data_IF_922609146965
#
_entry.id   IF_922609146965
#
_cell.length_a   1.000
_cell.length_b   1.000
_cell.length_c   1.000
_cell.angle_alpha   90.00
_cell.angle_beta   90.00
_cell.angle_gamma   90.00
#
_symmetry.space_group_name_H-M   'P 1'
#
loop_
_entity.id
_entity.type
_entity.pdbx_description
1 polymer ?
#
# COMPACT_ATOMS: atom_id res chain seq x y z
N UNK A 1 -14.84 6.46 122.82
CA UNK A 1 -13.41 6.34 121.86
C UNK A 1 -14.08 4.95 120.54
N UNK A 2 -14.35 4.07 120.90
CA UNK A 2 -14.91 3.40 119.70
C UNK A 2 -16.04 3.98 118.88
N UNK A 3 -17.35 4.23 119.23
CA UNK A 3 -18.39 5.15 118.66
C UNK A 3 -17.79 6.26 117.69
N UNK A 4 -16.55 7.01 117.86
CA UNK A 4 -16.31 7.54 117.34
C UNK A 4 -15.21 7.73 116.24
N UNK A 5 -14.78 6.50 116.11
CA UNK A 5 -14.04 5.51 115.57
C UNK A 5 -15.06 4.46 114.15
N UNK A 6 -15.75 4.12 114.11
CA UNK A 6 -17.11 3.98 113.48
C UNK A 6 -17.90 5.01 113.04
N UNK A 7 -18.00 6.02 113.33
CA UNK A 7 -19.02 7.50 112.72
C UNK A 7 -17.59 7.76 112.05
N UNK A 8 -16.14 8.10 111.91
CA UNK A 8 -15.20 8.04 110.57
C UNK A 8 -15.10 7.37 109.79
N UNK A 9 -15.41 5.74 110.24
CA UNK A 9 -15.56 4.41 109.45
C UNK A 9 -16.95 4.98 108.12
N UNK A 10 -17.87 5.27 108.87
CA UNK A 10 -18.54 5.23 107.89
C UNK A 10 -18.93 6.04 107.00
N UNK A 11 -18.32 7.99 107.51
CA UNK A 11 -18.03 9.13 106.58
C UNK A 11 -16.82 8.44 105.46
N UNK A 12 -15.47 7.87 105.81
CA UNK A 12 -14.79 7.26 105.03
C UNK A 12 -15.62 6.57 103.86
N UNK A 13 -16.27 5.60 104.36
CA UNK A 13 -16.71 4.59 103.57
C UNK A 13 -17.89 5.30 102.86
N UNK A 14 -18.79 6.28 102.76
CA UNK A 14 -19.51 7.10 101.85
C UNK A 14 -18.49 7.74 100.91
N UNK A 15 -17.57 8.61 101.65
CA UNK A 15 -16.42 9.34 100.79
C UNK A 15 -15.94 8.36 99.84
N UNK A 16 -15.33 7.20 99.93
CA UNK A 16 -14.91 5.83 98.80
C UNK A 16 -15.69 5.88 98.02
N UNK A 17 -17.37 5.50 97.86
CA UNK A 17 -18.39 5.29 97.06
C UNK A 17 -18.55 6.45 96.39
N UNK A 18 -18.64 7.57 96.77
CA UNK A 18 -18.62 9.11 95.85
C UNK A 18 -17.73 8.94 95.22
N UNK A 19 -16.52 8.73 95.56
CA UNK A 19 -15.26 8.40 94.61
C UNK A 19 -15.40 7.50 93.67
N UNK A 20 -15.66 6.32 93.62
CA UNK A 20 -15.83 5.31 92.95
C UNK A 20 -16.76 6.12 91.83
N UNK A 21 -17.62 6.61 92.01
CA UNK A 21 -18.73 6.57 91.31
C UNK A 21 -18.10 7.66 90.28
N UNK A 22 -17.21 9.17 90.66
CA UNK A 22 -16.88 9.78 90.03
C UNK A 22 -16.17 9.49 89.01
N UNK A 23 -15.33 8.38 89.46
CA UNK A 23 -14.37 7.56 88.55
C UNK A 23 -14.47 6.65 87.60
N UNK A 24 -15.69 6.53 87.98
CA UNK A 24 -16.69 5.80 86.49
C UNK A 24 -16.92 6.73 85.74
N UNK A 25 -17.57 7.57 86.03
CA UNK A 25 -18.20 9.08 85.10
C UNK A 25 -17.36 9.74 84.60
N UNK A 26 -15.87 9.90 84.89
CA UNK A 26 -14.80 10.12 84.63
C UNK A 26 -14.47 9.60 83.27
N UNK A 27 -14.57 7.53 83.76
CA UNK A 27 -14.36 6.98 82.38
C UNK A 27 -14.97 6.75 81.38
N UNK A 28 -16.38 6.74 81.64
CA UNK A 28 -17.43 6.93 80.41
C UNK A 28 -17.25 8.39 79.64
N UNK A 29 -17.00 9.58 80.26
CA UNK A 29 -16.53 10.94 79.83
C UNK A 29 -15.68 10.19 78.97
N UNK A 30 -14.01 9.61 78.90
CA UNK A 30 -13.05 9.90 78.50
C UNK A 30 -13.22 8.77 77.43
N UNK A 31 -14.25 7.68 77.52
CA UNK A 31 -14.61 6.61 76.51
C UNK A 31 -15.08 7.80 75.21
N UNK A 32 -16.02 8.57 75.43
CA UNK A 32 -16.59 9.31 74.94
C UNK A 32 -15.93 10.32 74.07
N UNK A 33 -15.16 11.22 74.72
CA UNK A 33 -13.97 11.60 74.33
C UNK A 33 -13.25 11.49 73.25
N UNK A 34 -12.70 9.65 73.63
CA UNK A 34 -11.79 9.07 72.55
C UNK A 34 -12.37 8.65 71.30
N UNK A 35 -14.08 8.33 71.13
CA UNK A 35 -14.85 8.05 70.19
C UNK A 35 -15.41 9.25 69.37
N UNK A 36 -14.98 10.07 70.32
CA UNK A 36 -15.59 11.18 69.03
C UNK A 36 -14.38 11.93 68.11
N UNK A 37 -13.23 11.61 68.94
CA UNK A 37 -11.79 12.27 68.18
C UNK A 37 -12.01 10.95 67.26
N UNK A 38 -12.18 9.68 67.69
CA UNK A 38 -11.96 8.87 66.43
C UNK A 38 -12.73 8.89 64.99
N UNK A 39 -13.72 9.31 65.64
CA UNK A 39 -15.02 9.90 64.26
C UNK A 39 -14.29 11.08 63.52
N UNK A 40 -13.84 12.02 64.27
CA UNK A 40 -13.46 12.97 63.61
C UNK A 40 -12.14 12.70 62.08
N UNK A 41 -11.48 11.86 63.01
CA UNK A 41 -9.98 11.76 62.55
C UNK A 41 -10.71 10.80 60.92
N UNK A 42 -11.50 10.10 61.62
CA UNK A 42 -12.34 8.82 60.54
C UNK A 42 -12.93 9.71 59.31
N UNK A 43 -13.45 10.73 59.54
CA UNK A 43 -14.36 11.31 58.49
C UNK A 43 -13.68 12.58 57.80
N UNK A 44 -12.42 12.79 58.60
CA UNK A 44 -11.53 13.79 58.07
C UNK A 44 -10.40 13.07 56.87
N UNK A 45 -10.14 11.51 57.12
CA UNK A 45 -9.62 10.74 56.47
C UNK A 45 -10.21 9.93 55.34
N UNK A 46 -11.02 10.26 55.31
CA UNK A 46 -12.20 9.29 54.24
C UNK A 46 -12.79 10.00 53.91
N UNK A 47 -12.76 11.61 53.98
CA UNK A 47 -13.21 12.85 52.94
C UNK A 47 -12.06 12.96 51.75
N UNK A 48 -10.66 13.03 53.02
CA UNK A 48 -9.06 13.26 52.22
C UNK A 48 -9.23 12.27 51.07
N UNK A 49 -9.63 10.67 51.21
CA UNK A 49 -9.52 9.47 50.80
C UNK A 49 -10.44 9.89 49.07
N UNK A 50 -11.81 10.60 49.45
CA UNK A 50 -12.60 10.50 48.67
C UNK A 50 -12.45 11.10 47.65
N UNK A 51 -11.92 12.46 48.26
CA UNK A 51 -11.20 13.78 47.38
C UNK A 51 -10.35 13.26 46.22
N UNK A 52 -9.73 12.59 46.58
CA UNK A 52 -8.17 12.03 46.43
C UNK A 52 -8.96 11.43 45.27
N UNK A 53 -9.49 10.33 45.65
CA UNK A 53 -10.41 9.13 44.50
C UNK A 53 -10.85 9.93 42.84
N UNK A 54 -11.77 10.84 43.62
CA UNK A 54 -12.36 11.54 42.56
C UNK A 54 -11.46 11.93 41.36
N UNK A 55 -10.38 12.95 41.94
CA UNK A 55 -9.52 13.75 41.39
C UNK A 55 -8.63 12.31 40.52
N UNK A 56 -8.41 11.17 40.79
CA UNK A 56 -7.59 10.21 40.20
C UNK A 56 -8.51 9.89 39.20
N UNK A 57 -10.08 9.57 39.43
CA UNK A 57 -11.00 8.75 38.67
C UNK A 57 -11.08 10.08 36.93
N UNK A 58 -11.06 10.94 37.61
CA UNK A 58 -11.52 12.27 36.89
C UNK A 58 -10.11 12.30 35.38
N UNK A 59 -9.06 12.19 36.41
CA UNK A 59 -7.60 12.15 35.40
C UNK A 59 -7.50 11.18 34.50
N UNK A 60 -7.67 9.83 34.80
CA UNK A 60 -8.27 8.23 34.68
C UNK A 60 -8.63 8.72 33.44
N UNK A 61 -9.92 8.91 33.72
CA UNK A 61 -11.40 9.37 32.77
C UNK A 61 -10.52 10.34 31.08
N UNK A 62 -10.40 11.59 31.53
CA UNK A 62 -9.21 12.35 30.55
C UNK A 62 -8.39 11.75 29.95
N UNK A 63 -7.69 10.87 30.71
CA UNK A 63 -6.21 10.17 29.91
C UNK A 63 -6.91 9.18 29.11
N UNK A 64 -7.93 8.13 29.22
CA UNK A 64 -8.66 7.60 28.48
C UNK A 64 -9.38 8.08 27.27
N UNK A 65 -10.15 9.28 27.51
CA UNK A 65 -10.92 9.90 26.21
C UNK A 65 -9.45 10.68 25.31
N UNK A 66 -8.84 11.16 25.84
CA UNK A 66 -7.34 11.75 25.14
C UNK A 66 -6.89 10.42 24.44
N UNK A 67 -7.46 9.17 24.67
CA UNK A 67 -6.30 7.63 24.67
C UNK A 67 -7.28 7.40 23.09
N UNK A 68 -8.54 7.64 23.30
CA UNK A 68 -9.42 7.12 21.82
C UNK A 68 -9.51 7.75 21.07
N UNK A 69 -9.15 9.39 21.33
CA UNK A 69 -9.09 10.33 20.24
C UNK A 69 -7.81 10.25 19.64
N UNK A 70 -6.70 10.13 20.23
CA UNK A 70 -5.16 9.70 19.61
C UNK A 70 -5.29 8.52 18.25
N UNK A 71 -6.12 7.27 19.59
CA UNK A 71 -6.31 6.28 18.40
C UNK A 71 -7.22 6.39 17.46
N UNK A 72 -7.59 7.18 17.22
CA UNK A 72 -9.11 7.55 15.80
C UNK A 72 -8.44 8.71 15.12
N UNK A 73 -7.66 9.41 15.35
CA UNK A 73 -7.01 10.12 14.70
C UNK A 73 -5.52 9.49 13.90
N UNK A 74 -4.71 8.53 14.37
CA UNK A 74 -3.58 7.52 14.04
C UNK A 74 -4.41 6.80 12.76
N UNK A 75 -5.74 6.33 13.21
CA UNK A 75 -6.70 5.19 12.05
C UNK A 75 -7.06 6.79 10.82
N UNK A 76 -7.41 7.61 10.68
CA UNK A 76 -7.60 8.02 10.12
C UNK A 76 -6.59 8.97 8.98
N UNK A 77 -5.17 9.01 10.22
CA UNK A 77 -3.79 9.35 9.31
C UNK A 77 -3.88 8.32 8.06
N UNK A 78 -3.45 7.38 8.82
CA UNK A 78 -3.18 6.31 8.53
C UNK A 78 -4.10 5.83 6.72
N UNK A 79 -5.15 5.69 6.70
CA UNK A 79 -6.51 5.60 5.88
C UNK A 79 -6.16 6.65 4.59
N UNK A 80 -5.78 7.94 5.38
CA UNK A 80 -5.10 8.98 4.06
C UNK A 80 -3.94 8.87 3.69
N UNK A 81 -3.17 8.27 3.99
CA UNK A 81 -1.64 7.48 3.46
C UNK A 81 -1.90 6.62 2.89
N UNK A 82 -2.54 5.92 3.46
CA UNK A 82 -2.98 4.77 1.85
C UNK A 82 -3.47 4.96 0.99
N UNK A 83 -4.48 5.79 1.05
CA UNK A 83 -4.90 6.56 -0.42
C UNK A 83 -4.04 7.40 -0.68
N UNK A 84 -3.13 8.26 -0.51
CA UNK A 84 -1.91 8.76 -1.17
C UNK A 84 -1.19 7.93 -1.75
N UNK A 85 -0.81 6.91 -1.11
CA UNK A 85 0.60 6.07 -1.45
C UNK A 85 0.01 5.19 -2.67
N UNK A 86 -1.50 5.18 -2.48
CA UNK A 86 -2.04 4.38 -4.22
C UNK A 86 -2.27 5.27 -5.10
N UNK A 87 -2.88 6.57 -4.97
CA UNK A 87 -2.72 7.47 -5.84
C UNK A 87 -1.54 7.84 -6.40
N UNK A 88 -0.41 8.01 -5.87
CA UNK A 88 1.13 8.43 -6.28
C UNK A 88 1.21 6.97 -7.29
N UNK A 89 1.46 5.86 -6.55
CA UNK A 89 1.35 4.70 -7.47
C UNK A 89 1.06 4.55 -8.89
N UNK A 90 -0.77 4.68 -8.74
CA UNK A 90 -1.43 5.22 -10.46
C UNK A 90 -1.00 6.00 -11.09
N UNK A 91 -0.33 7.19 -10.57
CA UNK A 91 0.43 8.54 -11.08
C UNK A 91 1.37 7.79 -12.33
N UNK A 92 2.96 7.27 -11.47
CA UNK A 92 4.00 6.41 -11.37
C UNK A 92 3.47 5.54 -12.55
N UNK A 93 2.58 4.59 -12.57
CA UNK A 93 2.22 3.96 -13.84
C UNK A 93 1.94 4.05 -14.88
N UNK A 94 1.29 5.04 -14.99
CA UNK A 94 0.51 6.45 -15.93
C UNK A 94 1.80 7.08 -16.40
N UNK A 95 3.06 8.06 -15.73
CA UNK A 95 3.28 8.60 -16.05
C UNK A 95 4.75 7.75 -17.06
N UNK A 96 5.24 6.45 -16.48
CA UNK A 96 5.52 5.02 -17.31
C UNK A 96 5.02 5.16 -18.85
N UNK A 97 3.51 5.00 -18.65
CA UNK A 97 3.22 4.66 -20.08
C UNK A 97 3.39 6.10 -21.02
N UNK A 98 2.98 6.97 -20.53
CA UNK A 98 2.94 8.24 -20.99
C UNK A 98 4.61 8.39 -21.87
N UNK A 99 5.77 7.92 -21.05
CA UNK A 99 7.07 8.10 -21.40
C UNK A 99 7.49 7.01 -22.36
N UNK A 100 6.77 5.66 -22.27
CA UNK A 100 7.01 4.31 -23.26
C UNK A 100 6.59 4.71 -24.44
N UNK A 101 5.51 5.43 -24.61
CA UNK A 101 4.83 6.12 -25.93
C UNK A 101 5.31 7.48 -26.52
N UNK A 102 6.09 8.65 -25.46
CA UNK A 102 7.46 9.09 -25.93
C UNK A 102 8.40 8.98 -26.36
N UNK A 103 9.13 8.01 -26.34
CA UNK A 103 9.92 7.16 -26.56
C UNK A 103 10.09 6.59 -27.98
N UNK A 104 8.30 5.46 -27.76
CA UNK A 104 8.63 5.18 -29.41
C UNK A 104 7.91 6.08 -30.51
N UNK A 105 7.44 7.46 -30.02
CA UNK A 105 7.19 8.23 -31.11
C UNK A 105 8.95 9.07 -32.11
N UNK A 106 9.44 8.79 -30.57
CA UNK A 106 11.14 9.58 -30.74
C UNK A 106 11.69 8.35 -31.97
N UNK A 107 11.44 6.94 -31.57
CA UNK A 107 12.34 6.09 -32.48
C UNK A 107 11.46 6.19 -34.03
N UNK A 108 10.59 6.90 -33.65
CA UNK A 108 10.03 6.32 -35.22
C UNK A 108 10.25 7.83 -36.70
N UNK A 109 11.09 9.11 -35.70
CA UNK A 109 11.67 9.67 -36.38
C UNK A 109 13.21 9.54 -37.12
N UNK A 110 12.46 9.20 -38.06
CA UNK A 110 14.34 8.93 -38.92
C UNK A 110 14.18 7.64 -39.65
N UNK A 111 13.38 6.80 -39.72
CA UNK A 111 13.73 5.36 -39.93
C UNK A 111 11.82 4.75 -40.57
N UNK A 112 11.93 4.39 -42.03
CA UNK A 112 10.86 3.56 -42.32
C UNK A 112 10.68 2.02 -41.75
N UNK A 113 10.62 1.41 -40.57
CA UNK A 113 11.03 0.08 -40.42
C UNK A 113 9.81 -0.18 -40.06
N UNK A 114 9.17 -1.32 -41.07
CA UNK A 114 7.65 -2.09 -40.53
C UNK A 114 7.90 -2.77 -38.95
N UNK A 115 9.08 -2.97 -38.31
CA UNK A 115 9.07 -3.72 -36.48
C UNK A 115 8.52 -2.41 -35.70
N UNK A 116 9.33 -1.38 -35.99
CA UNK A 116 9.45 0.29 -35.08
C UNK A 116 7.41 0.32 -35.44
N UNK A 117 7.06 0.53 -36.37
CA UNK A 117 5.61 0.90 -36.52
C UNK A 117 5.06 -0.10 -35.77
N UNK A 118 5.13 -1.39 -36.28
CA UNK A 118 4.53 -2.41 -35.72
C UNK A 118 4.41 -2.55 -33.85
N UNK A 119 5.96 -2.13 -33.17
CA UNK A 119 5.89 -1.75 -31.80
C UNK A 119 5.09 -0.99 -31.27
N UNK A 120 5.31 0.52 -32.25
CA UNK A 120 4.67 1.31 -31.77
C UNK A 120 2.65 1.11 -31.97
N UNK A 121 2.14 0.76 -32.90
CA UNK A 121 0.79 0.62 -32.46
C UNK A 121 0.49 -0.22 -31.31
N UNK A 122 1.59 -1.98 -31.15
CA UNK A 122 1.30 -2.60 -29.79
C UNK A 122 1.27 -1.54 -28.35
N UNK A 123 2.44 -0.81 -28.48
CA UNK A 123 2.34 0.05 -27.51
C UNK A 123 1.27 0.99 -27.21
N UNK A 124 0.77 1.54 -28.67
CA UNK A 124 -0.49 2.80 -28.29
C UNK A 124 -1.50 1.69 -27.57
N UNK A 125 -2.36 0.33 -28.13
CA UNK A 125 -3.07 -0.86 -27.70
C UNK A 125 -3.31 -0.92 -26.15
N UNK A 126 -1.76 -1.09 -25.82
CA UNK A 126 -1.80 -1.07 -24.29
C UNK A 126 -2.12 -0.02 -23.58
N UNK A 127 -1.48 0.76 -24.01
CA UNK A 127 -1.88 2.29 -23.28
C UNK A 127 -3.20 2.78 -23.32
N UNK A 128 -4.01 2.57 -24.54
CA UNK A 128 -5.65 2.81 -24.29
C UNK A 128 -6.31 1.41 -23.33
N UNK A 129 -5.60 0.31 -23.62
CA UNK A 129 -6.19 -0.77 -23.17
C UNK A 129 -6.13 -0.41 -21.33
N UNK A 130 -5.07 -0.14 -20.71
CA UNK A 130 -4.60 0.65 -19.40
C UNK A 130 -5.91 1.75 -18.95
N UNK A 131 -5.91 2.38 -20.27
CA UNK A 131 -6.93 4.04 -19.78
C UNK A 131 -8.56 3.36 -19.76
N UNK A 132 -8.55 2.51 -20.03
CA UNK A 132 -10.18 1.87 -20.56
C UNK A 132 -10.85 2.70 -21.87
N UNK A 133 -10.21 3.35 -23.03
CA UNK A 133 -10.08 3.66 -24.14
C UNK A 133 -10.78 2.23 -25.26
N UNK A 134 -11.81 1.82 -24.76
CA UNK A 134 -12.19 0.73 -25.46
C UNK A 134 -13.12 1.12 -27.07
N UNK A 135 -13.45 2.31 -26.97
CA UNK A 135 -14.50 2.90 -27.96
C UNK A 135 -13.83 3.33 -29.25
N UNK A 136 -13.91 3.41 -30.29
CA UNK A 136 -12.84 3.96 -31.59
C UNK A 136 -13.72 5.23 -31.87
N UNK A 137 -14.72 5.55 -31.47
CA UNK A 137 -15.12 7.08 -31.16
C UNK A 137 -14.80 8.41 -30.42
N UNK A 138 -13.26 7.60 -29.16
CA UNK A 138 -12.54 8.45 -28.77
C UNK A 138 -11.13 8.63 -29.06
N UNK A 139 -11.01 8.23 -30.12
CA UNK A 139 -9.47 7.86 -30.90
C UNK A 139 -9.15 8.56 -31.44
N UNK A 140 -10.55 10.06 -31.78
CA UNK A 140 -10.08 11.48 -32.41
C UNK A 140 -10.03 11.27 -34.16
N UNK A 141 -10.21 12.40 -35.00
CA UNK A 141 -10.54 12.77 -35.97
C UNK A 141 -10.15 12.22 -37.67
N UNK A 142 -8.80 11.08 -36.90
CA UNK A 142 -8.50 9.52 -37.94
C UNK A 142 -9.28 8.56 -37.90
N UNK A 143 -10.58 8.69 -38.51
CA UNK A 143 -11.77 7.23 -38.44
C UNK A 143 -11.51 6.23 -37.72
N UNK A 144 -12.26 5.03 -37.76
CA UNK A 144 -11.54 4.34 -36.58
C UNK A 144 -10.59 3.68 -36.49
N UNK A 145 -9.96 2.58 -35.46
CA UNK A 145 -8.45 2.71 -34.92
C UNK A 145 -7.60 1.95 -36.29
N UNK A 146 -8.41 1.04 -36.71
CA UNK A 146 -8.31 0.11 -38.01
C UNK A 146 -7.89 0.74 -39.25
N UNK A 147 -8.33 2.17 -39.69
CA UNK A 147 -8.34 3.34 -40.51
C UNK A 147 -6.91 4.04 -39.87
N UNK A 148 -6.55 4.80 -39.02
CA UNK A 148 -5.63 4.91 -38.14
C UNK A 148 -3.99 3.58 -38.61
N UNK A 149 -4.23 2.56 -37.99
CA UNK A 149 -3.35 1.54 -38.16
C UNK A 149 -3.34 1.01 -39.82
N UNK A 150 -4.07 1.32 -40.90
CA UNK A 150 -3.86 1.21 -42.07
C UNK A 150 -3.17 2.22 -42.89
N UNK A 151 -3.43 4.07 -42.64
CA UNK A 151 -2.91 5.21 -42.68
C UNK A 151 -1.49 5.11 -42.26
N UNK A 152 -0.75 4.81 -40.92
CA UNK A 152 0.18 4.90 -40.54
C UNK A 152 1.16 3.68 -41.44
N UNK A 153 0.72 2.68 -41.12
CA UNK A 153 1.03 1.34 -42.18
C UNK A 153 1.73 1.74 -43.97
N UNK A 154 0.90 2.29 -44.02
CA UNK A 154 0.66 3.25 -45.33
C UNK A 154 1.95 3.97 -46.00
N UNK A 155 2.19 4.57 -44.14
CA UNK A 155 3.33 5.80 -44.60
C UNK A 155 4.53 6.29 -44.07
N UNK A 156 5.03 4.64 -43.51
CA UNK A 156 5.90 4.36 -42.74
C UNK A 156 6.94 2.31 -43.23
N UNK A 157 5.93 1.69 -43.68
CA UNK A 157 6.35 0.49 -44.49
C UNK A 157 7.54 0.71 -45.72
N UNK A 158 8.15 0.24 -46.08
CA UNK A 158 8.84 0.74 -47.02
C UNK A 158 8.22 0.54 -48.13
N UNK A 159 8.75 1.23 -49.15
CA UNK A 159 7.72 1.29 -50.62
C UNK A 159 8.44 0.13 -51.38
N UNK A 160 8.08 -1.03 -50.73
CA UNK A 160 8.25 -2.69 -51.56
C UNK A 160 6.96 -2.83 -51.91
N UNK A 161 6.36 -2.98 -52.91
CA UNK A 161 5.22 -3.90 -53.67
C UNK A 161 4.92 -4.79 -52.64
N UNK A 162 4.15 -5.45 -52.73
CA UNK A 162 3.70 -7.05 -52.10
C UNK A 162 5.09 -7.80 -52.87
N UNK A 163 4.90 -7.44 -54.14
CA UNK A 163 5.38 -8.33 -55.23
C UNK A 163 6.94 -8.19 -54.87
N UNK A 164 7.47 -7.07 -54.57
CA UNK A 164 9.07 -7.14 -54.67
C UNK A 164 9.43 -7.19 -53.48
N UNK A 165 8.86 -7.22 -51.91
CA UNK A 165 8.80 -7.97 -50.72
C UNK A 165 8.97 -9.14 -51.10
N UNK A 166 8.07 -9.69 -51.61
CA UNK A 166 7.65 -11.52 -51.84
C UNK A 166 9.06 -11.78 -52.69
N UNK A 167 9.31 -11.08 -54.00
CA UNK A 167 10.65 -11.39 -54.73
C UNK A 167 11.87 -11.33 -53.56
N UNK A 168 12.03 -10.19 -52.80
CA UNK A 168 13.22 -9.78 -51.86
C UNK A 168 13.13 -11.30 -50.43
N UNK A 169 12.34 -11.97 -50.23
CA UNK A 169 12.15 -12.48 -49.11
C UNK A 169 12.55 -13.66 -49.91
N UNK A 170 11.99 -14.08 -51.10
CA UNK A 170 12.38 -15.54 -51.93
C UNK A 170 14.22 -15.59 -52.24
N UNK A 171 14.72 -14.20 -52.39
CA UNK A 171 16.19 -14.27 -52.94
C UNK A 171 16.82 -13.72 -51.40
N UNK A 172 16.15 -13.92 -50.32
CA UNK A 172 17.27 -12.81 -49.65
C UNK A 172 18.70 -13.80 -49.07
N UNK A 173 20.05 -13.15 -48.61
CA UNK A 173 20.54 -13.92 -48.31
C UNK A 173 21.46 -13.51 -47.49
N UNK A 174 22.13 -14.13 -46.23
CA UNK A 174 22.76 -13.31 -45.12
C UNK A 174 23.62 -12.36 -45.87
N UNK A 175 24.18 -11.03 -45.86
CA UNK A 175 25.07 -10.84 -46.38
C UNK A 175 26.11 -10.36 -45.75
N UNK A 176 25.62 -9.39 -44.18
CA UNK A 176 26.15 -9.36 -43.10
C UNK A 176 26.09 -10.08 -42.03
N UNK A 177 25.78 -9.72 -40.37
CA UNK A 177 25.82 -10.17 -38.96
C UNK A 177 24.44 -11.01 -39.28
N UNK A 178 24.41 -11.92 -38.39
CA UNK A 178 22.75 -12.90 -37.84
C UNK A 178 21.95 -12.14 -37.75
N UNK A 179 22.28 -11.33 -37.18
CA UNK A 179 20.96 -10.21 -36.23
C UNK A 179 20.58 -9.19 -37.75
N UNK A 180 21.23 -8.61 -38.51
CA UNK A 180 20.97 -8.00 -39.80
C UNK A 180 20.04 -8.63 -40.56
N UNK A 181 20.85 -10.15 -40.89
CA UNK A 181 19.99 -10.99 -41.81
C UNK A 181 18.46 -11.23 -41.20
N UNK A 182 18.11 -11.45 -39.62
CA UNK A 182 17.13 -11.44 -38.74
C UNK A 182 16.09 -10.43 -39.09
N UNK A 183 16.99 -9.38 -38.77
CA UNK A 183 15.54 -7.91 -38.90
C UNK A 183 15.34 -7.83 -40.54
N UNK A 184 16.13 -7.80 -41.83
CA UNK A 184 16.06 -7.98 -42.95
C UNK A 184 14.69 -8.88 -43.20
N UNK A 185 15.26 -10.22 -42.82
CA UNK A 185 13.88 -11.05 -42.55
C UNK A 185 12.50 -10.75 -41.78
N UNK A 186 12.80 -10.26 -40.92
CA UNK A 186 11.65 -9.92 -40.14
C UNK A 186 10.67 -8.74 -40.83
N UNK A 187 11.15 -7.85 -41.61
CA UNK A 187 10.61 -6.79 -42.36
C UNK A 187 10.31 -7.23 -43.26
N UNK A 188 10.79 -7.54 -44.54
CA UNK A 188 10.24 -8.33 -45.30
C UNK A 188 8.65 -9.63 -45.14
N UNK A 189 8.77 -10.28 -43.81
CA UNK A 189 8.06 -11.38 -43.41
C UNK A 189 6.78 -10.11 -43.25
N UNK A 190 6.96 -9.20 -42.56
CA UNK A 190 5.74 -8.40 -42.03
C UNK A 190 5.42 -7.28 -43.50
N UNK A 191 5.45 -7.73 -44.91
CA UNK A 191 5.28 -6.85 -45.63
C UNK A 191 4.55 -7.90 -46.88
N UNK A 192 4.56 -9.29 -46.83
CA UNK A 192 4.18 -10.54 -47.42
C UNK A 192 2.73 -10.58 -46.89
N UNK A 193 1.88 -10.38 -47.09
CA UNK A 193 0.02 -11.20 -46.08
C UNK A 193 -0.03 -12.21 -46.08
N UNK A 194 0.46 -12.94 -47.06
CA UNK A 194 0.14 -14.75 -47.78
C UNK A 194 1.01 -15.73 -47.19
N UNK A 195 2.81 -15.55 -46.48
CA UNK A 195 3.41 -16.48 -46.38
C UNK A 195 3.12 -17.32 -44.83
N UNK A 196 3.02 -18.73 -45.07
CA UNK A 196 2.93 -19.81 -44.17
C UNK A 196 4.25 -19.80 -43.32
N UNK A 197 4.03 -20.13 -41.70
CA UNK A 197 4.76 -20.46 -40.92
C UNK A 197 6.01 -21.41 -41.50
N UNK A 198 5.63 -22.26 -42.30
CA UNK A 198 6.25 -23.28 -42.94
C UNK A 198 7.53 -22.70 -44.20
N UNK A 199 6.54 -22.01 -44.89
CA UNK A 199 7.49 -21.46 -45.98
C UNK A 199 8.24 -20.36 -45.45
N UNK A 200 7.87 -19.51 -44.84
CA UNK A 200 8.99 -18.74 -43.93
C UNK A 200 10.03 -19.28 -43.41
N UNK A 201 10.20 -20.46 -42.40
CA UNK A 201 10.94 -21.49 -42.27
C UNK A 201 11.88 -22.11 -43.15
N UNK A 202 11.75 -22.14 -44.24
CA UNK A 202 12.32 -22.67 -45.45
C UNK A 202 13.02 -21.29 -45.99
N UNK A 203 12.54 -20.29 -46.64
CA UNK A 203 13.34 -19.52 -46.83
C UNK A 203 14.12 -18.92 -46.01
N UNK A 204 13.66 -18.73 -44.62
CA UNK A 204 15.22 -18.35 -43.58
C UNK A 204 16.17 -18.95 -43.51
N UNK A 205 16.01 -20.46 -43.54
CA UNK A 205 17.37 -21.26 -43.79
C UNK A 205 17.71 -21.11 -45.01
N UNK A 206 17.19 -21.52 -46.07
CA UNK A 206 17.75 -21.59 -47.55
C UNK A 206 18.90 -20.13 -47.11
N UNK A 207 18.42 -18.64 -46.95
CA UNK A 207 19.28 -17.51 -46.95
C UNK A 207 20.63 -17.45 -46.12
N UNK A 208 20.51 -18.09 -45.09
CA UNK A 208 21.69 -18.41 -43.91
C UNK A 208 22.86 -18.81 -44.97
N UNK A 209 23.90 -18.18 -44.40
CA UNK A 209 25.34 -18.81 -44.84
C UNK A 209 25.60 -20.13 -44.21
N UNK A 210 26.17 -21.04 -44.83
CA UNK A 210 25.99 -22.39 -45.03
C UNK A 210 26.75 -22.34 -43.14
N UNK A 211 27.54 -21.95 -42.83
CA UNK A 211 27.99 -22.29 -41.78
C UNK A 211 27.06 -22.09 -40.38
N UNK A 212 26.51 -20.98 -40.13
CA UNK A 212 24.94 -20.71 -39.51
C UNK A 212 24.25 -21.97 -39.82
N UNK A 213 23.29 -22.03 -41.06
CA UNK A 213 23.01 -22.95 -41.00
C UNK A 213 22.66 -24.33 -39.76
N UNK A 214 24.30 -24.69 -40.82
CA UNK A 214 24.35 -25.89 -39.63
C UNK A 214 24.88 -25.85 -38.26
N UNK A 215 25.18 -24.66 -37.74
CA UNK A 215 25.13 -24.63 -35.98
C UNK A 215 23.64 -24.43 -35.52
N UNK A 216 22.66 -23.62 -36.45
CA UNK A 216 21.22 -24.07 -35.39
C UNK A 216 20.72 -25.26 -36.23
N UNK A 217 20.98 -26.03 -37.17
CA UNK A 217 20.53 -27.27 -37.06
C UNK A 217 20.93 -28.32 -36.15
N UNK A 218 22.45 -28.30 -36.07
CA UNK A 218 23.08 -28.90 -34.38
C UNK A 218 22.38 -28.51 -33.28
N UNK A 219 22.29 -27.28 -33.10
CA UNK A 219 21.69 -26.66 -31.89
C UNK A 219 20.13 -27.24 -31.85
N UNK A 220 19.29 -26.92 -32.48
CA UNK A 220 17.82 -27.30 -32.92
C UNK A 220 17.83 -28.89 -32.79
N UNK A 221 19.05 -29.86 -33.17
CA UNK A 221 18.85 -31.20 -32.90
C UNK A 221 19.75 -31.53 -31.01
N UNK A 222 20.11 -30.91 -30.54
CA UNK A 222 20.12 -30.99 -29.02
C UNK A 222 19.54 -30.48 -28.01
N UNK A 223 18.33 -29.55 -28.62
CA UNK A 223 16.70 -29.43 -27.82
C UNK A 223 16.15 -30.49 -27.96
N UNK A 224 15.78 -31.11 -28.68
CA UNK A 224 14.76 -32.40 -28.55
C UNK A 224 15.41 -33.32 -27.82
#
# INVERSE_FOLDING_TARGET
MLSAVEECVGKLEESMEDAKESDNVLGESIGDLRDQFRDIVTMYLTSQRDNVQELLDSQRKKLTERNDALEAMVMALKVETMATTRALSTRIDELQGELALYLAVKELVGTRSACDVDNFLWRMENYFRAKGIVDDAIKGEIGTWQEFQCELKGQFYLEFTEEEAQAKLQGIMQRGTVGEYVREFKELMLQVSDVTEKEALLVFKNGLKSWVRQEVEQRAVQKL
#
